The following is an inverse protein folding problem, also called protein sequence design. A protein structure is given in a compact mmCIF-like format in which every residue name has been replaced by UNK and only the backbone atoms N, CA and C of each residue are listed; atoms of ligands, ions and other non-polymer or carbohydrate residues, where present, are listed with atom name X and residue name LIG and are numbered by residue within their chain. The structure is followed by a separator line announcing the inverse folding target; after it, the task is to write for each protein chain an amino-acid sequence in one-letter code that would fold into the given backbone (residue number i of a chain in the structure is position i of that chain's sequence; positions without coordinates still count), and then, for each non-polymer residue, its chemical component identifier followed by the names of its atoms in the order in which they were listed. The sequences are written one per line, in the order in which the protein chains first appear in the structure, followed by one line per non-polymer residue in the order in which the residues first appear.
data_IF_961542481524
#
_entry.id   IF_961542481524
#
_cell.length_a   1.000
_cell.length_b   1.000
_cell.length_c   1.000
_cell.angle_alpha   90.00
_cell.angle_beta   90.00
_cell.angle_gamma   90.00
#
_symmetry.space_group_name_H-M   'P 1'
#
loop_
_entity.id
_entity.type
_entity.pdbx_description
1 polymer ?
#
# COMPACT_ATOMS: atom_id res chain seq x y z
N UNK A 1 -22.57 -21.76 -15.17
CA UNK A 1 -23.59 -21.06 -15.26
C UNK A 1 -23.20 -19.67 -14.52
N UNK A 2 -22.94 -18.17 -14.86
CA UNK A 2 -23.00 -17.18 -14.81
C UNK A 2 -23.71 -16.99 -12.92
N UNK A 3 -23.83 -16.62 -11.58
CA UNK A 3 -24.41 -16.46 -11.39
C UNK A 3 -24.97 -14.75 -11.06
N UNK A 4 -25.61 -14.63 -11.32
CA UNK A 4 -26.25 -12.70 -11.59
C UNK A 4 -26.60 -12.33 -10.31
N UNK A 5 -25.60 -11.59 -9.59
CA UNK A 5 -25.66 -10.63 -8.75
C UNK A 5 -26.21 -9.54 -8.28
N UNK A 6 -27.63 -9.48 -9.22
CA UNK A 6 -28.36 -8.57 -8.61
C UNK A 6 -29.69 -9.14 -7.79
N UNK A 7 -28.93 -10.34 -7.37
CA UNK A 7 -29.91 -10.97 -6.59
C UNK A 7 -29.69 -10.90 -5.04
N UNK A 8 -28.83 -10.00 -4.41
CA UNK A 8 -28.21 -9.80 -3.25
C UNK A 8 -28.38 -9.25 -2.72
N UNK A 9 -29.39 -7.65 -3.58
CA UNK A 9 -30.02 -6.85 -2.40
C UNK A 9 -28.99 -5.92 -1.89
N UNK A 10 -27.67 -5.47 -2.42
CA UNK A 10 -26.38 -4.84 -1.99
C UNK A 10 -26.80 -3.94 -2.92
N UNK A 11 -27.34 -2.72 -2.46
CA UNK A 11 -26.76 -1.57 -3.17
C UNK A 11 -25.21 -1.37 -3.24
N UNK A 12 -24.97 -1.25 -5.13
CA UNK A 12 -23.77 -0.73 -5.15
C UNK A 12 -23.22 0.60 -4.80
N UNK A 13 -22.50 0.45 -3.55
CA UNK A 13 -21.94 1.84 -2.85
C UNK A 13 -20.82 2.06 -3.74
N UNK A 14 -21.08 2.89 -5.17
CA UNK A 14 -20.24 3.08 -6.14
C UNK A 14 -20.13 4.61 -6.05
N UNK A 15 -18.73 4.75 -5.29
CA UNK A 15 -18.74 6.57 -4.93
C UNK A 15 -17.85 6.86 -6.28
N UNK A 16 -18.07 7.46 -6.81
CA UNK A 16 -17.34 8.11 -7.92
C UNK A 16 -17.12 9.54 -7.42
N UNK A 17 -16.18 10.25 -6.76
CA UNK A 17 -16.12 11.44 -6.30
C UNK A 17 -14.80 12.21 -7.35
N UNK A 18 -15.61 13.33 -7.99
CA UNK A 18 -14.45 14.11 -8.49
C UNK A 18 -13.44 14.94 -6.87
N UNK A 19 -12.22 14.31 -7.19
CA UNK A 19 -11.41 15.10 -6.28
C UNK A 19 -10.25 16.18 -6.67
N UNK A 20 -10.40 17.24 -6.26
CA UNK A 20 -9.09 18.31 -6.73
C UNK A 20 -8.10 17.89 -5.65
N UNK A 21 -7.10 16.81 -6.13
CA UNK A 21 -6.02 16.95 -5.28
C UNK A 21 -5.04 17.36 -5.87
N UNK A 22 -5.28 18.85 -4.96
CA UNK A 22 -3.76 19.51 -5.12
C UNK A 22 -2.61 18.68 -5.00
N UNK A 23 -1.88 18.64 -5.89
CA UNK A 23 -0.72 17.40 -6.16
C UNK A 23 -0.03 17.60 -4.79
N UNK A 24 0.12 16.40 -4.53
CA UNK A 24 0.89 16.65 -3.25
C UNK A 24 2.63 16.13 -3.71
N UNK A 25 3.30 17.46 -4.01
CA UNK A 25 4.40 17.29 -4.55
C UNK A 25 5.48 16.85 -4.51
N UNK A 26 5.16 15.83 -2.95
CA UNK A 26 6.12 14.48 -2.06
C UNK A 26 5.71 13.68 -1.92
N UNK A 27 5.48 12.49 -2.94
CA UNK A 27 5.74 11.49 -2.86
C UNK A 27 4.75 10.49 -1.66
N UNK A 28 3.89 10.34 -1.93
CA UNK A 28 3.18 8.94 -1.25
C UNK A 28 1.85 8.66 -2.15
N UNK A 29 1.38 8.36 -3.16
CA UNK A 29 -0.26 7.56 -3.29
C UNK A 29 0.09 6.28 -4.25
N UNK A 30 0.53 5.30 -3.38
CA UNK A 30 0.05 3.75 -3.26
C UNK A 30 -0.82 3.30 -4.58
N UNK A 31 0.50 2.50 -5.48
CA UNK A 31 0.61 1.61 -6.55
C UNK A 31 0.78 0.59 -6.10
N UNK A 32 0.29 -0.07 -4.97
CA UNK A 32 0.27 -1.33 -4.00
C UNK A 32 1.43 -1.63 -3.55
N UNK A 33 2.08 -1.07 -2.39
CA UNK A 33 3.00 -1.55 -2.31
C UNK A 33 3.24 -2.71 -1.39
N UNK A 34 3.03 -4.22 -2.28
CA UNK A 34 3.29 -5.35 -1.42
C UNK A 34 4.16 -5.83 -2.19
N UNK A 35 5.47 -5.92 -2.47
CA UNK A 35 6.16 -7.40 -2.00
C UNK A 35 6.60 -8.26 -3.14
N UNK A 36 7.70 -8.35 -4.11
CA UNK A 36 8.07 -9.49 -5.10
C UNK A 36 7.96 -8.88 -6.65
N UNK A 37 7.29 -7.97 -7.29
CA UNK A 37 7.79 -7.75 -8.45
C UNK A 37 6.93 -6.15 -8.73
N UNK A 38 7.23 -5.12 -9.28
CA UNK A 38 6.17 -3.91 -9.94
C UNK A 38 5.60 -4.42 -10.69
N UNK A 39 4.70 -4.18 -10.89
CA UNK A 39 3.45 -4.24 -11.68
C UNK A 39 3.92 -4.16 -13.37
N UNK A 40 3.19 -4.81 -13.84
CA UNK A 40 3.49 -4.69 -15.17
C UNK A 40 2.68 -3.82 -15.53
N UNK A 41 2.99 -3.02 -16.85
CA UNK A 41 1.59 -2.00 -17.27
C UNK A 41 1.81 -2.02 -18.52
N UNK A 42 0.40 -2.52 -19.31
CA UNK A 42 0.55 -2.25 -21.00
C UNK A 42 -0.46 -1.65 -21.19
N UNK A 43 -0.58 -1.33 -22.49
CA UNK A 43 -1.74 -0.52 -23.25
C UNK A 43 -1.74 -1.05 -24.82
N UNK A 44 -3.25 -1.32 -25.08
CA UNK A 44 -3.66 -1.24 -26.73
C UNK A 44 -3.28 -0.43 -27.47
N UNK A 45 -2.82 0.81 -27.11
CA UNK A 45 -2.73 1.91 -28.03
C UNK A 45 -1.19 3.08 -27.38
N UNK A 46 -0.02 3.25 -27.96
CA UNK A 46 0.90 4.26 -26.92
C UNK A 46 1.63 4.97 -28.09
N UNK A 47 1.79 6.29 -28.27
CA UNK A 47 2.41 7.07 -29.03
C UNK A 47 4.14 6.70 -29.01
N UNK A 48 4.57 6.95 -29.94
CA UNK A 48 6.38 6.74 -30.56
C UNK A 48 6.71 7.65 -29.08
N UNK A 49 7.96 7.08 -28.49
CA UNK A 49 8.68 8.32 -27.47
C UNK A 49 8.16 7.58 -26.33
N UNK A 50 6.70 7.23 -26.36
CA UNK A 50 5.93 6.94 -24.66
C UNK A 50 5.94 5.81 -24.25
N UNK A 51 5.77 5.77 -22.66
CA UNK A 51 5.72 3.95 -22.41
C UNK A 51 4.28 4.32 -21.46
N UNK A 52 3.83 2.91 -21.49
CA UNK A 52 2.70 2.55 -20.64
C UNK A 52 3.27 2.92 -19.35
N UNK A 53 4.31 2.33 -18.39
CA UNK A 53 4.55 2.34 -17.31
C UNK A 53 4.23 3.74 -16.71
N UNK A 54 4.32 4.60 -17.31
CA UNK A 54 4.47 6.16 -17.05
C UNK A 54 3.27 6.56 -16.53
N UNK A 55 2.53 5.96 -16.66
CA UNK A 55 1.13 6.03 -15.67
C UNK A 55 1.07 5.38 -14.39
N UNK A 56 1.84 4.88 -14.02
CA UNK A 56 1.94 3.98 -12.83
C UNK A 56 3.24 3.69 -12.17
N UNK A 57 4.07 5.08 -12.43
CA UNK A 57 5.54 5.37 -11.62
C UNK A 57 5.24 6.04 -10.80
N UNK A 58 4.36 6.60 -10.15
CA UNK A 58 4.01 7.65 -8.77
C UNK A 58 4.69 8.98 -9.26
N UNK A 59 4.93 9.21 -10.27
CA UNK A 59 6.00 10.36 -10.75
C UNK A 59 4.44 11.23 -11.33
N UNK A 60 3.61 11.93 -11.17
CA UNK A 60 2.95 13.19 -12.12
C UNK A 60 3.40 14.01 -13.11
N UNK A 61 4.84 13.49 -12.99
CA UNK A 61 5.97 15.08 -14.14
C UNK A 61 5.52 14.07 -15.00
N UNK A 62 5.50 12.77 -15.12
CA UNK A 62 5.88 11.70 -16.33
C UNK A 62 4.24 11.63 -16.44
N UNK A 63 3.89 11.07 -17.90
CA UNK A 63 2.51 10.63 -18.33
C UNK A 63 2.99 9.76 -19.50
N UNK A 64 1.61 8.39 -19.51
CA UNK A 64 1.25 8.19 -21.08
C UNK A 64 0.58 8.82 -21.88
N UNK A 65 0.72 8.62 -22.91
CA UNK A 65 -0.04 9.17 -24.17
C UNK A 65 -0.50 8.52 -25.16
N UNK A 66 -1.40 8.14 -25.45
CA UNK A 66 -2.13 7.64 -26.87
C UNK A 66 -0.97 8.20 -28.21
N UNK A 67 -1.87 7.14 -29.09
CA UNK A 67 -1.71 8.19 -30.76
C UNK A 67 -2.60 8.94 -31.02
N UNK A 68 -2.12 9.02 -31.91
CA UNK A 68 -3.26 10.75 -32.59
C UNK A 68 -4.69 9.44 -32.86
N UNK A 69 -5.34 10.65 -32.80
CA UNK A 69 -6.93 10.11 -32.98
C UNK A 69 -7.21 9.03 -33.14
N UNK A 70 -7.01 7.97 -31.67
CA UNK A 70 -7.06 6.92 -31.34
C UNK A 70 -9.04 6.03 -31.43
N UNK A 71 -9.34 4.88 -31.94
CA UNK A 71 -10.28 4.63 -31.79
C UNK A 71 -10.76 3.92 -30.45
N UNK A 72 -12.04 3.87 -29.95
CA UNK A 72 -12.41 3.45 -28.57
C UNK A 72 -12.99 2.41 -29.17
N UNK A 73 -13.04 0.92 -27.70
CA UNK A 73 -11.81 1.40 -26.61
C UNK A 73 -10.78 0.61 -26.90
N UNK A 74 -10.46 1.58 -25.69
CA UNK A 74 -8.43 1.57 -25.61
C UNK A 74 -8.07 0.95 -24.14
N UNK A 75 -7.33 -0.06 -23.46
CA UNK A 75 -7.11 -0.30 -22.60
C UNK A 75 -5.67 -0.32 -22.38
N UNK A 76 -5.96 0.36 -20.75
CA UNK A 76 -4.58 0.30 -19.65
C UNK A 76 -4.58 -0.40 -19.07
N UNK A 77 -3.61 -1.64 -18.62
CA UNK A 77 -3.96 -2.66 -17.94
C UNK A 77 -2.51 -3.10 -17.07
N UNK A 78 -2.56 -2.83 -15.87
CA UNK A 78 -1.83 -3.20 -14.71
C UNK A 78 -2.06 -5.05 -14.18
N UNK A 79 -0.68 -5.31 -13.88
CA UNK A 79 -1.14 -6.72 -13.65
C UNK A 79 0.14 -6.98 -12.64
N UNK A 80 -0.20 -8.01 -11.81
CA UNK A 80 1.12 -8.45 -10.72
C UNK A 80 1.51 -9.80 -10.97
N UNK A 81 2.12 -10.25 -10.27
CA UNK A 81 2.81 -12.14 -10.29
C UNK A 81 1.86 -12.49 -9.12
N UNK A 82 1.16 -11.45 -8.41
CA UNK A 82 0.52 -12.45 -7.48
C UNK A 82 -0.97 -11.57 -7.22
N UNK A 83 -1.98 -12.17 -6.44
CA UNK A 83 -3.57 -11.58 -6.42
C UNK A 83 -3.18 -10.39 -5.18
N UNK A 84 -3.74 -9.25 -5.63
CA UNK A 84 -3.99 -8.34 -4.99
C UNK A 84 -5.39 -7.72 -4.36
N UNK A 85 -6.00 -7.46 -2.92
CA UNK A 85 -6.91 -6.94 -2.74
C UNK A 85 -7.13 -5.21 -2.69
N UNK A 86 -7.78 -4.88 -3.87
CA UNK A 86 -7.95 -3.83 -3.73
C UNK A 86 -9.68 -3.02 -4.36
N UNK A 87 -9.94 -2.15 -4.09
CA UNK A 87 -11.18 -1.33 -4.29
C UNK A 87 -11.50 0.20 -4.59
N UNK A 88 -10.44 0.00 -5.40
CA UNK A 88 -10.62 1.41 -6.28
C UNK A 88 -9.81 1.25 -7.60
N UNK A 89 -9.85 2.24 -8.70
CA UNK A 89 -8.46 3.48 -9.65
C UNK A 89 -8.72 4.60 -9.23
N UNK A 90 -7.97 5.17 -8.99
CA UNK A 90 -8.01 6.91 -9.51
C UNK A 90 -7.15 6.71 -10.99
N UNK A 91 -7.88 7.87 -11.57
CA UNK A 91 -7.12 8.31 -12.84
C UNK A 91 -6.92 10.08 -12.78
N UNK A 92 -5.72 10.40 -12.91
CA UNK A 92 -4.78 11.96 -13.08
C UNK A 92 -4.33 12.19 -14.10
N UNK A 93 -4.70 13.48 -14.29
CA UNK A 93 -4.48 13.79 -15.69
C UNK A 93 -3.75 15.29 -15.18
N UNK A 94 -3.29 15.71 -16.24
CA UNK A 94 -2.99 17.65 -16.47
C UNK A 94 -4.02 17.77 -17.69
N UNK A 95 -4.45 18.89 -17.80
CA UNK A 95 -5.11 19.35 -19.34
C UNK A 95 -5.65 18.98 -19.31
N UNK A 96 -6.69 18.02 -18.17
CA UNK A 96 -7.85 17.23 -18.37
C UNK A 96 -8.60 17.64 -19.02
N UNK A 97 -9.64 18.93 -19.48
CA UNK A 97 -10.58 19.43 -20.46
C UNK A 97 -9.94 19.01 -21.88
N UNK A 98 -8.81 19.18 -22.25
CA UNK A 98 -8.28 18.71 -23.48
C UNK A 98 -7.81 17.29 -23.61
N UNK A 99 -7.22 16.78 -22.60
CA UNK A 99 -6.83 15.30 -22.98
C UNK A 99 -7.49 14.41 -22.07
N UNK A 100 -7.82 14.88 -21.04
CA UNK A 100 -8.77 13.74 -20.24
C UNK A 100 -9.61 12.67 -20.87
N UNK A 101 -9.40 11.00 -20.42
CA UNK A 101 -9.98 10.14 -20.31
C UNK A 101 -11.44 11.07 -19.63
N UNK A 102 -12.85 10.71 -20.59
CA UNK A 102 -14.46 10.80 -20.19
C UNK A 102 -15.65 9.97 -20.38
N UNK A 103 -15.21 8.75 -19.65
CA UNK A 103 -15.95 7.07 -19.65
C UNK A 103 -14.71 6.29 -19.75
N UNK A 104 -14.77 5.44 -18.60
CA UNK A 104 -14.37 4.55 -18.92
C UNK A 104 -14.85 3.71 -17.72
N UNK A 105 -14.80 2.04 -17.94
CA UNK A 105 -14.76 0.88 -16.99
C UNK A 105 -13.70 0.07 -16.27
N UNK A 106 -13.50 0.20 -14.79
CA UNK A 106 -12.65 -0.60 -14.04
C UNK A 106 -12.86 -2.40 -14.39
N UNK A 107 -12.04 -3.34 -14.98
CA UNK A 107 -12.00 -4.15 -14.57
C UNK A 107 -10.81 -5.08 -13.88
N UNK A 108 -11.34 -6.16 -13.46
CA UNK A 108 -10.41 -6.67 -13.08
C UNK A 108 -10.35 -8.63 -13.36
N UNK A 109 -8.90 -9.24 -13.39
CA UNK A 109 -8.56 -10.43 -13.31
C UNK A 109 -8.06 -11.20 -12.43
N UNK A 110 -8.75 -12.44 -12.07
CA UNK A 110 -8.71 -13.34 -11.31
C UNK A 110 -6.85 -13.95 -11.54
N UNK A 111 -6.27 -14.10 -12.96
CA UNK A 111 -5.33 -14.51 -13.33
C UNK A 111 -4.15 -13.34 -14.13
N UNK A 112 -4.69 -11.78 -14.08
CA UNK A 112 -4.13 -11.04 -14.64
C UNK A 112 -4.20 -10.92 -16.13
N UNK A 113 -4.46 -12.11 -16.55
CA UNK A 113 -4.34 -12.15 -18.37
C UNK A 113 -5.83 -12.37 -18.76
N UNK A 114 -6.16 -13.22 -18.41
CA UNK A 114 -7.83 -13.95 -18.92
C UNK A 114 -9.29 -13.50 -18.06
N UNK A 115 -10.42 -13.12 -18.67
CA UNK A 115 -11.97 -13.50 -17.94
C UNK A 115 -11.80 -11.80 -17.47
N UNK A 116 -11.93 -11.15 -17.60
CA UNK A 116 -11.49 -9.78 -17.52
C UNK A 116 -13.26 -9.14 -16.89
N UNK A 117 -14.00 -8.95 -15.78
CA UNK A 117 -15.00 -8.65 -15.36
C UNK A 117 -15.01 -7.08 -14.93
N UNK A 118 -16.27 -6.35 -15.68
CA UNK A 118 -16.42 -5.12 -15.05
C UNK A 118 -16.63 -4.87 -13.55
N UNK A 119 -16.31 -4.12 -12.29
CA UNK A 119 -16.89 -4.15 -11.39
C UNK A 119 -16.61 -2.86 -11.04
N UNK A 120 -16.95 -2.16 -12.27
CA UNK A 120 -16.74 -0.56 -11.79
C UNK A 120 -17.11 0.49 -12.96
N UNK A 121 -17.71 1.42 -13.38
CA UNK A 121 -17.58 2.44 -14.24
C UNK A 121 -17.49 3.89 -13.67
N UNK A 122 -16.55 4.87 -14.32
CA UNK A 122 -16.91 6.33 -13.86
C UNK A 122 -17.99 7.08 -14.24
N UNK A 123 -18.64 6.29 -15.08
CA UNK A 123 -19.49 7.30 -15.80
C UNK A 123 -19.00 8.21 -16.50
N UNK A 124 -20.22 9.30 -17.23
CA UNK A 124 -19.35 10.26 -17.79
C UNK A 124 -18.67 11.09 -17.07
N UNK A 125 -17.15 11.80 -17.76
CA UNK A 125 -16.48 12.81 -16.33
C UNK A 125 -15.99 13.87 -17.22
N UNK A 126 -16.67 15.10 -16.57
CA UNK A 126 -16.16 16.43 -17.15
C UNK A 126 -15.32 17.16 -16.20
N UNK A 127 -14.05 17.45 -16.82
CA UNK A 127 -12.74 18.26 -16.44
C UNK A 127 -12.98 19.31 -16.43
N UNK A 128 -12.47 20.06 -15.34
CA UNK A 128 -12.62 21.72 -15.23
C UNK A 128 -11.89 22.29 -16.03
N UNK A 129 -10.08 21.76 -15.89
CA UNK A 129 -8.79 22.59 -16.20
C UNK A 129 -8.56 21.84 -17.40
N UNK A 130 -8.21 23.17 -18.41
CA UNK A 130 -6.84 22.77 -19.42
C UNK A 130 -5.91 23.67 -19.33
N UNK A 131 -5.02 22.97 -17.73
CA UNK A 131 -3.86 23.81 -17.34
C UNK A 131 -2.86 22.81 -17.09
N UNK A 132 -1.83 22.83 -16.29
CA UNK A 132 -1.07 22.03 -15.85
C UNK A 132 -1.66 22.15 -14.16
N UNK A 133 -2.79 22.27 -13.76
CA UNK A 133 -3.64 21.58 -12.94
C UNK A 133 -3.67 20.24 -12.87
N UNK A 134 -3.05 19.15 -11.88
CA UNK A 134 -3.63 17.96 -11.94
C UNK A 134 -5.06 18.17 -11.52
N UNK A 135 -6.36 17.16 -12.44
CA UNK A 135 -7.77 16.78 -11.79
C UNK A 135 -7.39 15.31 -11.71
N UNK A 136 -7.96 14.65 -10.81
CA UNK A 136 -8.63 12.96 -10.46
C UNK A 136 -9.37 12.63 -10.74
N UNK A 137 -10.21 12.03 -10.57
CA UNK A 137 -11.05 10.72 -10.53
C UNK A 137 -10.83 9.47 -9.81
N UNK A 138 -11.61 9.37 -8.90
CA UNK A 138 -11.66 8.14 -8.20
C UNK A 138 -12.67 7.01 -8.81
N UNK A 139 -12.99 5.98 -8.92
CA UNK A 139 -13.62 4.94 -8.99
C UNK A 139 -13.45 3.81 -8.17
N UNK A 140 -14.14 4.07 -7.41
CA UNK A 140 -14.52 2.74 -5.97
C UNK A 140 -15.53 1.70 -6.40
N UNK A 141 -15.61 0.72 -5.57
CA UNK A 141 -15.83 -0.81 -6.27
C UNK A 141 -15.99 -1.78 -4.87
N UNK A 142 -16.61 -2.67 -4.66
CA UNK A 142 -16.35 -3.68 -3.69
C UNK A 142 -15.28 -4.09 -3.94
N UNK A 143 -14.41 -3.98 -2.75
CA UNK A 143 -13.22 -5.19 -2.72
C UNK A 143 -13.22 -6.55 -3.18
N UNK A 144 -11.86 -6.31 -4.33
CA UNK A 144 -11.94 -7.41 -5.55
C UNK A 144 -10.53 -8.01 -4.87
N UNK A 145 -10.27 -9.72 -4.80
CA UNK A 145 -8.87 -9.93 -5.16
C UNK A 145 -8.59 -10.61 -6.40
N UNK A 146 -7.98 -9.61 -7.38
CA UNK A 146 -7.06 -10.07 -8.56
C UNK A 146 -5.59 -9.57 -8.92
N UNK A 147 -5.34 -10.47 -9.37
CA UNK A 147 -3.81 -10.55 -10.22
C UNK A 147 -3.86 -9.23 -11.78
N UNK A 148 -4.69 -8.85 -11.98
CA UNK A 148 -5.03 -7.97 -12.78
C UNK A 148 -6.01 -6.27 -12.43
N UNK A 149 -6.11 -5.49 -12.83
CA UNK A 149 -6.72 -4.21 -13.29
C UNK A 149 -6.99 -3.76 -14.74
N UNK A 150 -7.76 -2.95 -14.76
CA UNK A 150 -7.90 -2.59 -16.51
C UNK A 150 -8.92 -2.12 -16.62
N UNK A 151 -8.32 -0.30 -16.98
CA UNK A 151 -8.99 0.66 -17.67
C UNK A 151 -9.15 0.42 -18.86
N UNK A 152 -10.59 0.01 -18.99
CA UNK A 152 -10.98 0.22 -20.75
C UNK A 152 -11.74 1.77 -20.49
N UNK A 153 -11.03 2.28 -21.38
CA UNK A 153 -11.23 3.93 -21.93
C UNK A 153 -12.24 3.90 -23.10
N UNK A 154 -13.55 4.16 -22.96
CA UNK A 154 -14.91 4.42 -23.95
C UNK A 154 -14.99 5.95 -24.62
N UNK A 155 -14.45 6.57 -23.66
CA UNK A 155 -13.74 7.96 -24.65
C UNK A 155 -12.72 8.90 -23.45
N UNK A 156 -12.36 10.20 -24.38
CA UNK A 156 -11.32 10.86 -24.50
C UNK A 156 -11.49 12.22 -24.78
N UNK A 157 -11.34 13.22 -24.25
CA UNK A 157 -10.83 14.71 -24.09
C UNK A 157 -9.75 14.74 -25.60
N UNK A 158 -10.02 14.72 -26.67
CA UNK A 158 -8.82 14.88 -27.53
C UNK A 158 -8.70 16.31 -28.11
N UNK A 159 -8.76 16.99 -27.84
CA UNK A 159 -8.04 18.54 -28.45
C UNK A 159 -7.01 19.09 -29.22
N UNK A 160 -6.00 18.12 -28.35
CA UNK A 160 -4.59 17.57 -29.38
C UNK A 160 -4.31 16.77 -30.05
N UNK A 161 -5.70 15.96 -30.03
CA UNK A 161 -6.19 14.69 -31.15
C UNK A 161 -5.44 13.58 -30.57
N UNK A 162 -5.31 13.49 -29.00
CA UNK A 162 -4.72 12.56 -28.35
C UNK A 162 -4.94 12.93 -26.81
N UNK A 163 -5.41 11.29 -26.32
CA UNK A 163 -5.58 11.70 -25.17
C UNK A 163 -4.47 11.19 -24.04
N UNK A 164 -3.95 11.99 -22.84
CA UNK A 164 -3.01 11.37 -21.73
C UNK A 164 -3.84 10.86 -20.40
N UNK A 165 -2.70 10.36 -19.84
CA UNK A 165 -3.20 9.90 -18.22
C UNK A 165 -1.79 10.30 -17.58
N UNK A 166 -1.15 11.12 -16.78
CA UNK A 166 -0.28 11.06 -15.78
C UNK A 166 -0.13 10.31 -15.06
N UNK A 167 -1.05 9.79 -13.90
CA UNK A 167 -1.06 8.76 -13.23
C UNK A 167 -2.54 8.07 -13.31
N UNK A 168 -2.33 6.55 -12.74
CA UNK A 168 -3.48 5.67 -12.54
C UNK A 168 -2.66 5.05 -11.50
N UNK A 169 -3.39 5.12 -10.30
CA UNK A 169 -3.39 4.60 -9.09
C UNK A 169 -4.31 3.61 -8.92
N UNK A 170 -4.09 1.89 -8.08
CA UNK A 170 -5.02 0.97 -7.87
C UNK A 170 -5.00 1.15 -6.16
N UNK A 171 -6.03 1.99 -6.12
CA UNK A 171 -6.50 1.90 -4.50
C UNK A 171 -6.88 0.80 -3.68
N UNK A 172 -5.72 0.25 -2.75
CA UNK A 172 -5.74 -1.09 -1.98
C UNK A 172 -7.11 -0.75 -1.35
N UNK A 173 -7.65 -2.83 -1.09
CA UNK A 173 -8.83 -2.75 -0.42
C UNK A 173 -8.96 -1.97 0.84
N UNK A 174 -9.82 -0.97 1.07
CA UNK A 174 -10.17 -0.21 2.18
C UNK A 174 -11.66 -0.56 2.62
N UNK A 175 -11.44 -1.01 3.95
CA UNK A 175 -12.79 -1.95 4.52
C UNK A 175 -13.94 -0.26 5.25
N UNK A 176 -12.50 0.50 5.56
CA UNK A 176 -13.18 1.53 6.61
C UNK A 176 -14.51 2.63 6.02
N UNK A 177 -14.39 2.56 4.93
CA UNK A 177 -15.62 3.50 4.74
C UNK A 177 -17.27 2.90 4.63
N UNK A 178 -17.07 1.25 4.78
CA UNK A 178 -18.12 0.53 4.78
C UNK A 178 -18.67 0.66 6.16
N UNK A 179 -17.62 0.98 7.21
CA UNK A 179 -18.11 1.31 8.99
C UNK A 179 -18.85 2.43 9.60
N UNK A 180 -19.58 2.40 10.38
CA UNK A 180 -19.86 2.99 11.06
C UNK A 180 -18.72 3.62 12.19
N UNK A 181 -18.25 4.69 12.02
CA UNK A 181 -17.46 5.16 12.89
C UNK A 181 -18.40 6.03 14.06
N UNK A 182 -17.70 5.47 15.13
CA UNK A 182 -17.95 6.51 16.86
C UNK A 182 -16.77 6.56 17.18
N UNK A 183 -16.87 7.67 18.03
CA UNK A 183 -15.64 7.85 19.35
C UNK A 183 -16.25 8.54 20.31
N UNK A 184 -14.93 8.09 21.42
CA UNK A 184 -15.28 8.54 22.91
C UNK A 184 -14.93 10.63 23.00
N UNK A 185 -14.10 10.93 22.14
CA UNK A 185 -14.32 12.42 22.06
C UNK A 185 -14.39 12.98 20.85
N UNK A 186 -15.44 14.16 20.50
CA UNK A 186 -15.60 14.76 19.42
C UNK A 186 -15.96 16.14 19.96
N UNK A 187 -15.07 17.26 18.67
CA UNK A 187 -15.75 18.67 19.23
C UNK A 187 -16.38 18.92 18.14
N UNK A 188 -17.28 19.50 18.37
CA UNK A 188 -18.67 20.40 18.09
C UNK A 188 -18.33 20.56 16.75
N UNK A 189 -19.05 20.02 16.05
CA UNK A 189 -18.80 20.44 14.54
C UNK A 189 -18.40 19.77 13.32
N UNK A 190 -17.71 18.75 14.39
CA UNK A 190 -17.33 17.73 13.54
C UNK A 190 -17.51 16.12 13.40
N UNK A 191 -17.35 15.23 13.15
CA UNK A 191 -18.05 13.95 12.74
C UNK A 191 -16.74 12.85 12.44
N UNK A 192 -17.22 11.93 13.44
CA UNK A 192 -16.10 10.54 13.41
C UNK A 192 -15.63 9.61 12.30
N UNK A 193 -17.14 9.80 11.44
CA UNK A 193 -17.47 9.03 10.07
C UNK A 193 -16.63 10.28 8.20
N UNK A 194 -15.49 11.09 9.02
CA UNK A 194 -15.14 12.01 8.58
C UNK A 194 -13.46 11.50 8.44
N UNK A 195 -13.22 10.90 9.31
CA UNK A 195 -11.67 9.99 9.39
C UNK A 195 -11.91 8.72 8.58
N UNK A 196 -13.04 8.40 8.53
CA UNK A 196 -13.78 6.45 7.54
C UNK A 196 -14.06 7.22 6.24
N UNK A 197 -14.13 8.50 5.79
CA UNK A 197 -14.74 8.72 4.51
C UNK A 197 -14.13 8.17 3.37
N UNK A 198 -12.78 8.12 3.03
CA UNK A 198 -12.37 7.62 2.13
C UNK A 198 -12.10 9.35 1.25
N UNK A 199 -12.21 10.33 1.95
CA UNK A 199 -12.00 11.54 1.16
C UNK A 199 -11.25 12.00 1.68
N UNK A 200 -9.99 12.45 1.12
CA UNK A 200 -8.56 13.24 1.49
C UNK A 200 -9.01 14.80 2.17
N UNK A 201 -9.81 15.15 2.15
CA UNK A 201 -10.24 16.43 2.44
C UNK A 201 -10.98 17.05 4.07
N UNK A 202 -11.45 15.66 4.25
CA UNK A 202 -12.47 15.06 6.12
C UNK A 202 -12.00 14.74 6.71
N UNK A 203 -11.61 15.02 8.06
CA UNK A 203 -10.77 14.78 9.15
C UNK A 203 -11.89 14.62 10.64
N UNK A 204 -11.26 13.66 11.48
CA UNK A 204 -12.17 13.73 12.84
C UNK A 204 -10.70 14.89 13.40
N UNK A 205 -11.71 15.46 14.22
CA UNK A 205 -10.90 16.36 16.01
C UNK A 205 -11.83 16.17 17.16
N UNK A 206 -10.88 15.77 17.93
CA UNK A 206 -11.28 15.47 19.36
C UNK A 206 -11.82 16.64 19.93
N UNK A 207 -12.51 16.27 21.29
CA UNK A 207 -12.65 17.32 21.91
C UNK A 207 -11.39 18.07 22.69
N UNK A 208 -11.87 18.92 22.78
CA UNK A 208 -10.47 20.26 23.86
C UNK A 208 -9.96 19.64 24.93
N UNK A 209 -8.41 19.22 24.50
CA UNK A 209 -8.09 19.11 26.30
C UNK A 209 -8.42 17.25 26.80
N UNK A 210 -8.28 16.17 26.08
CA UNK A 210 -9.47 15.26 25.99
C UNK A 210 -8.80 14.02 27.49
N UNK A 211 -9.41 13.51 27.94
CA UNK A 211 -8.28 12.38 28.77
C UNK A 211 -8.16 11.35 27.95
N UNK A 212 -6.94 10.76 28.11
CA UNK A 212 -6.81 9.39 27.44
C UNK A 212 -6.84 8.54 28.64
N UNK A 213 -7.28 6.99 27.82
CA UNK A 213 -7.13 6.80 26.81
C UNK A 213 -8.87 7.03 26.19
N UNK A 214 -8.48 7.23 24.66
CA UNK A 214 -10.15 7.26 23.69
C UNK A 214 -10.14 6.54 23.15
N UNK A 215 -11.25 6.25 22.19
CA UNK A 215 -11.76 5.21 21.49
C UNK A 215 -11.78 6.27 20.28
N UNK A 216 -11.72 5.17 19.21
CA UNK A 216 -12.34 5.40 17.87
C UNK A 216 -12.55 4.00 17.04
N UNK A 217 -13.81 3.75 16.86
CA UNK A 217 -14.25 2.26 16.28
C UNK A 217 -14.52 2.29 15.34
N UNK A 218 -14.57 1.28 14.46
CA UNK A 218 -14.91 0.80 13.49
C UNK A 218 -15.81 -0.05 13.32
N UNK A 219 -17.17 -0.24 13.23
CA UNK A 219 -17.92 -1.27 13.10
C UNK A 219 -18.81 -1.27 11.93
N UNK A 220 -18.51 -2.62 11.33
CA UNK A 220 -19.11 -3.01 10.07
C UNK A 220 -20.39 -3.92 10.17
N UNK A 221 -21.55 -3.83 9.08
CA UNK A 221 -22.69 -4.69 9.03
C UNK A 221 -22.43 -5.84 8.64
N UNK A 222 -21.09 -6.31 8.14
CA UNK A 222 -21.03 -8.02 8.28
C UNK A 222 -19.20 -7.83 8.50
N UNK A 223 -18.49 -8.77 8.91
CA UNK A 223 -17.53 -9.22 9.34
C UNK A 223 -16.12 -8.92 8.33
N UNK A 224 -15.43 -8.18 8.66
CA UNK A 224 -14.18 -7.88 7.69
C UNK A 224 -12.95 -8.83 8.26
N UNK A 225 -12.49 -9.16 6.96
CA UNK A 225 -10.76 -9.68 7.26
C UNK A 225 -10.01 -8.49 7.10
N UNK A 226 -9.23 -7.96 7.99
CA UNK A 226 -8.89 -7.32 8.22
C UNK A 226 -7.21 -7.53 8.75
N UNK A 227 -5.94 -7.38 7.95
CA UNK A 227 -4.46 -7.60 8.44
C UNK A 227 -3.47 -5.91 8.79
N UNK A 228 -3.99 -4.91 8.68
CA UNK A 228 -3.52 -3.97 8.47
C UNK A 228 -4.23 -2.57 8.86
N UNK A 229 -4.12 -1.44 9.79
CA UNK A 229 -4.64 -0.50 10.11
C UNK A 229 -3.75 0.56 9.62
N UNK A 230 -4.20 1.73 8.88
CA UNK A 230 -3.34 2.80 8.73
C UNK A 230 -3.54 4.52 9.07
N UNK A 231 -3.17 4.93 10.04
CA UNK A 231 -3.43 6.43 10.64
C UNK A 231 -2.82 7.33 9.32
N UNK A 232 -3.90 8.45 9.20
CA UNK A 232 -3.21 9.56 8.25
C UNK A 232 -3.63 10.87 9.02
N UNK A 233 -2.05 11.82 9.25
CA UNK A 233 -2.38 12.61 9.57
C UNK A 233 -1.69 13.80 8.51
N UNK A 234 -2.08 15.12 8.74
CA UNK A 234 -1.58 16.57 8.29
C UNK A 234 -1.13 17.26 9.80
N UNK A 235 -0.21 18.27 9.84
CA UNK A 235 0.86 18.83 10.94
C UNK A 235 0.91 17.44 12.20
N UNK A 236 1.14 16.64 11.79
CA UNK A 236 1.48 15.43 12.73
C UNK A 236 2.21 15.83 14.15
N UNK A 237 3.48 16.51 13.81
CA UNK A 237 3.98 16.99 15.28
C UNK A 237 3.10 17.96 15.94
N UNK A 238 1.81 18.01 16.19
CA UNK A 238 1.31 19.21 16.48
C UNK A 238 -0.36 18.50 17.02
N UNK A 239 -0.65 17.49 16.04
CA UNK A 239 -2.12 17.24 16.52
C UNK A 239 -2.36 15.53 16.33
N UNK A 240 -1.22 14.78 15.71
CA UNK A 240 -1.31 13.23 15.37
C UNK A 240 -0.71 12.22 17.06
N UNK A 241 -2.58 11.28 16.65
CA UNK A 241 -1.90 10.33 17.64
C UNK A 241 -0.68 9.66 17.81
N UNK A 242 -0.13 9.43 19.08
CA UNK A 242 1.38 9.32 19.38
C UNK A 242 1.73 8.28 19.83
N UNK A 243 0.36 7.24 20.51
CA UNK A 243 0.83 5.56 21.31
C UNK A 243 -0.76 5.10 20.98
N UNK A 244 -1.20 4.36 20.17
CA UNK A 244 -2.53 3.63 20.35
C UNK A 244 -2.54 1.90 20.06
N UNK A 245 -3.37 1.52 20.65
CA UNK A 245 -3.63 0.02 20.53
C UNK A 245 -4.68 -0.68 19.27
N UNK A 246 -4.61 -1.40 18.17
CA UNK A 246 -5.82 -1.90 18.07
C UNK A 246 -6.28 -2.54 18.71
N UNK A 247 -7.66 -2.63 18.81
CA UNK A 247 -8.56 -4.20 19.29
C UNK A 247 -9.17 -4.26 18.58
N UNK A 248 -9.97 -5.51 18.51
CA UNK A 248 -10.99 -6.28 17.58
C UNK A 248 -11.82 -6.52 18.24
N UNK A 249 -13.23 -7.01 18.28
CA UNK A 249 -14.46 -7.62 18.56
C UNK A 249 -15.03 -8.30 17.45
N UNK A 250 -15.14 -9.72 17.80
CA UNK A 250 -15.57 -10.31 16.85
C UNK A 250 -17.28 -10.03 16.33
N UNK A 251 -17.74 -9.87 17.35
CA UNK A 251 -19.28 -9.48 17.80
C UNK A 251 -19.59 -8.27 17.60
N UNK A 252 -18.38 -7.42 16.82
CA UNK A 252 -18.67 -6.15 17.48
C UNK A 252 -18.89 -5.01 18.16
N UNK A 253 -19.33 -5.54 19.50
CA UNK A 253 -19.75 -4.91 20.70
C UNK A 253 -18.99 -4.91 22.06
N UNK A 254 -17.88 -6.32 22.47
CA UNK A 254 -18.00 -6.85 23.82
C UNK A 254 -16.62 -7.83 23.23
N UNK A 255 -15.92 -8.12 24.52
CA UNK A 255 -14.74 -8.79 23.64
C UNK A 255 -13.39 -8.52 23.44
N UNK A 256 -13.24 -7.16 23.87
CA UNK A 256 -12.34 -6.64 23.11
C UNK A 256 -11.00 -7.11 23.07
N UNK A 257 -10.09 -7.59 22.15
CA UNK A 257 -8.91 -7.91 22.62
C UNK A 257 -8.07 -7.11 21.64
N UNK A 258 -6.88 -6.26 22.45
CA UNK A 258 -5.72 -6.14 21.81
C UNK A 258 -4.75 -6.73 21.05
N UNK A 259 -4.52 -6.59 19.41
CA UNK A 259 -4.25 -7.30 18.36
C UNK A 259 -2.74 -6.82 18.15
N UNK A 260 -2.78 -5.73 18.22
CA UNK A 260 -1.44 -4.86 17.85
C UNK A 260 -1.69 -4.03 18.54
N UNK A 261 -0.23 -3.00 18.53
CA UNK A 261 0.33 -1.67 19.27
C UNK A 261 1.22 -1.22 18.36
N UNK A 262 0.90 0.76 17.69
CA UNK A 262 2.00 1.36 17.14
C UNK A 262 3.08 1.53 18.02
N UNK A 263 3.03 0.88 19.38
CA UNK A 263 3.83 1.58 20.47
C UNK A 263 4.21 3.02 20.12
N UNK A 264 5.07 3.84 20.75
CA UNK A 264 6.11 5.52 20.13
C UNK A 264 5.65 5.83 19.51
N UNK A 265 4.84 6.51 18.78
CA UNK A 265 5.20 6.91 17.41
C UNK A 265 5.86 8.82 17.30
N UNK A 266 6.92 9.38 17.06
CA UNK A 266 7.17 10.09 16.43
C UNK A 266 7.53 10.68 15.22
N UNK A 267 6.54 11.59 15.01
CA UNK A 267 6.27 11.80 13.63
C UNK A 267 7.39 12.64 13.29
N UNK A 268 7.65 12.58 11.60
CA UNK A 268 8.76 13.38 11.42
C UNK A 268 8.35 14.36 10.67
N UNK A 269 9.39 15.78 10.27
CA UNK A 269 9.08 17.04 9.88
C UNK A 269 9.17 16.45 7.93
N UNK A 270 8.38 17.60 7.50
CA UNK A 270 8.02 18.86 8.16
C UNK A 270 6.51 18.84 9.00
N UNK A 271 6.32 19.63 9.38
CA UNK A 271 4.71 20.34 10.24
C UNK A 271 4.01 21.12 9.47
N UNK A 272 3.85 20.45 8.52
CA UNK A 272 2.71 21.49 7.69
C UNK A 272 1.83 20.31 6.93
N UNK A 273 1.07 20.82 5.80
CA UNK A 273 0.06 20.31 5.03
C UNK A 273 0.49 19.04 4.83
N UNK A 274 1.63 18.50 4.54
CA UNK A 274 2.22 17.01 3.80
C UNK A 274 1.48 15.87 4.64
N UNK A 275 1.11 14.99 4.05
CA UNK A 275 0.43 13.85 4.50
C UNK A 275 1.47 12.85 4.95
N UNK A 276 1.45 12.89 6.06
CA UNK A 276 2.21 11.25 6.59
C UNK A 276 0.95 9.95 7.13
N UNK A 277 1.51 8.67 7.03
CA UNK A 277 0.98 7.56 7.39
C UNK A 277 1.89 7.08 8.12
N UNK A 278 0.87 6.21 9.42
CA UNK A 278 1.16 5.20 10.02
C UNK A 278 0.49 3.98 10.10
N UNK A 279 1.73 2.88 9.37
CA UNK A 279 0.68 1.47 9.46
C UNK A 279 1.16 0.87 10.17
N UNK A 280 -0.41 0.08 11.03
CA UNK A 280 0.13 -1.26 12.37
C UNK A 280 -0.41 -2.14 11.49
N UNK A 281 0.77 -3.06 11.13
CA UNK A 281 0.25 -4.16 10.82
C UNK A 281 0.18 -5.27 11.47
N UNK A 282 -0.55 -6.59 11.31
CA UNK A 282 -0.77 -7.72 11.87
C UNK A 282 -1.47 -9.06 11.82
N UNK A 283 -1.65 -9.66 12.36
CA UNK A 283 -1.86 -11.20 11.63
C UNK A 283 -3.60 -10.92 11.79
N UNK A 284 -3.63 -11.29 10.76
CA UNK A 284 -4.68 -10.84 9.73
C UNK A 284 -6.34 -11.63 10.72
N UNK A 285 -7.30 -10.78 11.04
CA UNK A 285 -8.66 -10.72 11.78
C UNK A 285 -9.44 -10.88 10.72
N UNK A 286 -10.55 -11.97 11.47
CA UNK A 286 -11.88 -11.38 10.84
C UNK A 286 -13.10 -10.81 12.05
N UNK A 287 -13.22 -9.82 11.92
CA UNK A 287 -13.69 -8.96 12.79
C UNK A 287 -15.49 -8.54 12.81
N UNK A 288 -16.21 -7.84 13.42
CA UNK A 288 -17.54 -7.17 13.20
C UNK A 288 -17.24 -5.73 13.69
N UNK A 289 -15.98 -5.56 14.11
CA UNK A 289 -15.22 -4.09 15.23
C UNK A 289 -14.10 -4.16 15.01
N UNK A 290 -13.47 -2.99 15.07
CA UNK A 290 -11.82 -2.68 15.05
C UNK A 290 -12.45 -1.32 15.84
N UNK A 291 -11.32 -1.13 16.83
CA UNK A 291 -11.42 0.21 17.36
C UNK A 291 -9.45 0.48 17.74
N UNK A 292 -9.21 1.78 17.82
CA UNK A 292 -8.47 2.10 18.16
C UNK A 292 -8.54 2.73 19.44
N UNK A 293 -7.71 2.23 20.84
CA UNK A 293 -7.76 2.77 21.68
C UNK A 293 -6.19 3.79 21.57
N UNK A 294 -6.34 4.61 21.56
CA UNK A 294 -5.47 5.85 21.42
C UNK A 294 -4.90 6.31 22.99
N UNK A 295 -4.08 6.04 23.30
CA UNK A 295 -3.46 6.02 24.58
C UNK A 295 -2.33 7.40 24.92
N UNK A 296 -1.95 8.31 23.41
CA UNK A 296 -1.75 9.21 23.87
C UNK A 296 -1.75 10.37 22.34
N UNK A 297 -1.37 11.12 22.54
CA UNK A 297 -1.31 12.28 21.21
C UNK A 297 -0.73 13.33 21.60
N UNK A 298 0.00 14.16 20.07
CA UNK A 298 0.30 15.41 20.46
C UNK A 298 -1.11 16.65 19.87
N UNK A 299 -1.20 17.45 21.16
CA UNK A 299 -2.17 18.28 21.49
C UNK A 299 -1.46 20.10 21.62
N UNK A 300 -0.77 19.96 20.41
CA UNK A 300 -0.16 21.54 20.10
C UNK A 300 -1.31 22.94 20.21
N UNK A 301 -2.49 22.12 19.73
CA UNK A 301 -3.92 23.46 20.30
C UNK A 301 -4.97 22.21 20.80
N UNK A 302 -4.23 21.64 21.64
CA UNK A 302 -5.28 20.93 22.88
C UNK A 302 -6.16 20.12 22.25
N UNK A 303 -6.27 19.80 20.72
CA UNK A 303 -7.03 18.44 20.21
C UNK A 303 -5.68 18.02 19.34
N UNK A 304 -6.86 16.49 19.09
CA UNK A 304 -5.69 15.81 18.25
C UNK A 304 -6.70 15.95 17.05
N UNK A 305 -6.08 15.85 16.12
CA UNK A 305 -7.27 15.13 14.42
C UNK A 305 -6.39 13.59 13.77
N UNK A 306 -7.37 13.19 13.06
CA UNK A 306 -6.84 11.81 12.48
C UNK A 306 -8.03 12.69 11.16
N UNK A 307 -7.51 12.40 9.96
CA UNK A 307 -7.41 12.81 8.46
C UNK A 307 -8.41 11.33 7.88
N UNK A 308 -7.29 10.62 8.20
CA UNK A 308 -8.32 9.02 8.04
C UNK A 308 -7.22 8.15 8.50
N UNK A 309 -8.40 6.81 8.90
CA UNK A 309 -8.01 5.80 9.29
C UNK A 309 -8.66 4.46 7.92
N UNK A 310 -7.51 4.02 7.65
CA UNK A 310 -7.82 2.92 6.95
C UNK A 310 -8.01 1.39 7.15
N UNK A 311 -8.86 0.84 6.65
CA UNK A 311 -8.43 -1.06 6.93
C UNK A 311 -7.74 -1.79 6.32
N UNK A 312 -6.95 -2.05 6.22
CA UNK A 312 -6.23 -3.21 4.83
C UNK A 312 -6.54 -4.47 5.08
N UNK A 313 -6.94 -5.34 3.91
CA UNK A 313 -6.98 -6.98 3.87
C UNK A 313 -5.11 -7.17 4.61
N UNK A 314 -5.52 -8.31 4.88
CA UNK A 314 -4.24 -9.14 5.07
C UNK A 314 -3.03 -9.14 3.76
N UNK A 315 -2.10 -8.45 3.84
CA UNK A 315 -0.82 -8.37 2.91
C UNK A 315 -1.02 -10.42 2.62
N UNK A 316 -0.75 -10.79 2.16
CA UNK A 316 -0.58 -12.38 1.79
C UNK A 316 1.05 -12.39 2.06
N UNK A 317 0.98 -13.46 3.08
CA UNK A 317 2.08 -14.35 3.73
C UNK A 317 2.74 -14.76 1.90
N UNK A 318 3.99 -14.13 1.72
CA UNK A 318 4.90 -14.58 0.36
C UNK A 318 5.66 -15.47 0.73
N UNK A 319 5.54 -16.35 0.05
CA UNK A 319 7.26 -17.20 0.47
C UNK A 319 8.01 -17.33 -1.14
N UNK A 320 8.85 -16.66 -0.92
CA UNK A 320 9.89 -16.31 -2.54
C UNK A 320 11.22 -16.83 -2.70
N UNK A 321 11.59 -16.86 -3.50
CA UNK A 321 13.10 -17.13 -3.91
C UNK A 321 13.37 -15.24 -4.34
N UNK A 322 14.77 -14.97 -3.27
CA UNK A 322 15.15 -13.78 -3.38
C UNK A 322 16.75 -13.46 -4.33
N UNK A 323 16.55 -13.23 -5.98
CA UNK A 323 17.63 -13.44 -7.04
C UNK A 323 18.33 -11.77 -6.65
N UNK A 324 19.13 -11.81 -6.20
CA UNK A 324 20.05 -10.34 -6.66
C UNK A 324 20.58 -10.07 -8.07
N UNK A 325 20.07 -9.04 -8.38
CA UNK A 325 20.24 -8.23 -9.83
C UNK A 325 21.73 -7.87 -9.59
N UNK A 326 22.83 -7.95 -8.99
CA UNK A 326 24.13 -7.70 -9.48
C UNK A 326 24.90 -9.24 -9.78
N UNK A 327 24.63 -10.17 -8.88
CA UNK A 327 25.28 -11.51 -9.11
C UNK A 327 24.23 -12.70 -10.01
N UNK A 328 22.60 -12.18 -10.00
CA UNK A 328 22.27 -13.30 -10.76
C UNK A 328 21.53 -14.72 -9.49
N UNK A 329 22.30 -14.48 -8.47
CA UNK A 329 22.75 -15.70 -7.61
C UNK A 329 21.68 -15.43 -6.31
N UNK A 330 20.76 -16.02 -5.97
CA UNK A 330 19.34 -15.88 -5.05
C UNK A 330 20.21 -15.88 -3.08
N UNK A 331 19.47 -14.92 -2.10
CA UNK A 331 19.72 -15.10 -1.12
C UNK A 331 19.63 -16.68 -0.64
N UNK A 332 20.15 -17.16 0.33
CA UNK A 332 20.52 -18.31 1.08
C UNK A 332 20.54 -18.69 2.06
N UNK A 333 20.35 -19.53 2.88
CA UNK A 333 21.07 -20.06 4.45
C UNK A 333 22.09 -21.15 4.04
N UNK A 334 23.08 -20.93 3.90
CA UNK A 334 24.20 -21.64 3.39
C UNK A 334 24.06 -23.36 3.96
N UNK A 335 24.13 -23.97 2.82
CA UNK A 335 23.95 -25.31 2.93
C UNK A 335 22.40 -26.16 3.68
N UNK A 336 21.65 -24.67 3.82
CA UNK A 336 20.41 -25.45 4.77
C UNK A 336 21.08 -25.43 6.18
N UNK A 337 21.64 -24.55 6.60
CA UNK A 337 22.05 -25.23 8.35
C UNK A 337 21.29 -24.85 9.04
N UNK A 338 20.19 -24.24 9.34
CA UNK A 338 18.91 -23.88 10.17
C UNK A 338 19.38 -24.18 11.73
N UNK A 339 21.09 -23.42 11.57
CA UNK A 339 21.25 -23.22 12.88
C UNK A 339 21.39 -21.87 12.98
N UNK A 340 21.25 -20.92 14.26
CA UNK A 340 21.23 -19.97 14.78
C UNK A 340 22.86 -19.48 14.32
N UNK A 341 22.96 -17.84 14.53
CA UNK A 341 24.14 -17.23 13.83
C UNK A 341 24.45 -17.65 12.80
N UNK A 342 23.93 -18.39 11.70
CA UNK A 342 24.64 -18.58 10.53
C UNK A 342 24.58 -17.54 9.77
N UNK A 343 25.35 -16.94 9.31
CA UNK A 343 25.23 -15.86 8.09
C UNK A 343 24.61 -16.26 6.55
N UNK A 344 23.89 -15.54 6.65
CA UNK A 344 23.44 -15.39 4.99
C UNK A 344 24.34 -14.67 4.08
N UNK A 345 24.03 -15.78 2.99
CA UNK A 345 24.91 -15.35 1.28
C UNK A 345 24.01 -15.41 0.08
N UNK A 346 25.05 -15.37 -0.40
CA UNK A 346 24.02 -15.97 -2.03
C UNK A 346 24.60 -16.99 -2.47
N UNK A 347 23.68 -18.04 -3.38
CA UNK A 347 24.02 -18.87 -4.28
C UNK A 347 23.73 -19.14 -5.25
N UNK A 348 23.91 -20.22 -6.03
CA UNK A 348 23.09 -20.52 -7.31
C UNK A 348 21.45 -20.86 -7.00
N UNK A 349 20.76 -20.03 -7.64
CA UNK A 349 18.92 -20.09 -7.54
C UNK A 349 18.41 -21.99 -7.52
N UNK A 350 17.76 -22.30 -6.81
CA UNK A 350 17.21 -23.42 -6.80
C UNK A 350 16.09 -23.40 -6.09
N UNK A 351 15.30 -24.79 -6.07
CA UNK A 351 13.76 -24.25 -5.31
C UNK A 351 13.69 -25.82 -3.85
N UNK A 352 15.19 -25.05 -3.17
CA UNK A 352 15.48 -25.81 -2.09
C UNK A 352 14.82 -24.67 -1.10
N UNK A 353 14.34 -25.21 0.39
CA UNK A 353 13.74 -24.64 1.38
C UNK A 353 14.58 -23.51 1.87
N UNK A 354 16.17 -23.38 1.69
CA UNK A 354 17.24 -22.50 2.08
C UNK A 354 16.97 -21.61 1.48
N UNK A 355 16.28 -21.22 0.37
CA UNK A 355 16.52 -20.40 -0.52
C UNK A 355 14.94 -19.62 -0.67
N UNK A 356 13.72 -20.23 0.56
CA UNK A 356 12.39 -20.15 0.34
C UNK A 356 12.12 -19.01 1.39
N UNK A 357 12.41 -18.33 1.48
CA UNK A 357 11.98 -16.71 2.06
C UNK A 357 10.93 -16.14 2.48
N UNK A 358 10.18 -16.91 3.96
CA UNK A 358 8.46 -16.33 3.82
C UNK A 358 8.58 -15.29 4.49
N UNK A 359 8.23 -13.85 3.81
CA UNK A 359 7.41 -12.54 4.28
C UNK A 359 6.09 -12.69 5.44
N UNK A 360 6.49 -11.99 6.60
CA UNK A 360 5.02 -11.89 6.92
C UNK A 360 5.20 -10.86 7.42
N UNK A 361 3.62 -9.68 6.69
CA UNK A 361 3.68 -8.39 6.51
C UNK A 361 3.27 -7.84 8.16
N UNK A 362 2.42 -9.28 9.18
CA UNK A 362 2.15 -9.08 10.69
C UNK A 362 2.81 -8.73 11.16
N UNK A 363 4.28 -9.33 11.21
CA UNK A 363 5.31 -9.35 12.14
C UNK A 363 6.83 -8.41 11.64
N UNK A 364 6.53 -7.98 10.24
CA UNK A 364 7.80 -7.27 9.24
C UNK A 364 8.91 -8.62 9.06
N UNK A 365 8.76 -9.96 9.66
CA UNK A 365 10.06 -10.75 9.08
C UNK A 365 9.90 -11.41 7.90
N UNK A 366 11.33 -11.92 7.48
CA UNK A 366 11.20 -12.72 6.66
C UNK A 366 12.01 -14.01 7.46
N UNK A 367 11.27 -15.10 6.73
CA UNK A 367 11.99 -16.57 7.81
C UNK A 367 12.34 -17.40 6.49
N UNK A 368 13.06 -18.44 6.77
CA UNK A 368 13.87 -19.29 6.08
C UNK A 368 13.76 -20.31 6.72
N UNK A 369 13.80 -21.45 6.84
CA UNK A 369 13.51 -22.67 7.10
C UNK A 369 13.34 -22.96 9.42
N UNK A 370 12.61 -21.71 9.22
CA UNK A 370 11.85 -21.73 11.07
C UNK A 370 13.13 -20.79 11.46
N UNK A 371 13.94 -20.05 10.76
CA UNK A 371 14.46 -18.67 11.37
C UNK A 371 14.48 -17.56 10.56
N UNK A 372 14.93 -16.64 11.03
CA UNK A 372 14.61 -15.05 10.95
C UNK A 372 16.11 -14.71 10.72
N UNK A 373 15.69 -13.46 9.58
CA UNK A 373 16.89 -12.62 8.56
C UNK A 373 16.76 -11.78 10.27
N UNK A 374 18.21 -11.55 10.52
CA UNK A 374 18.23 -10.78 11.84
C UNK A 374 20.04 -9.93 11.26
N UNK A 375 19.75 -8.71 11.84
CA UNK A 375 21.25 -8.39 11.76
C UNK A 375 21.80 -8.27 12.67
N UNK A 376 23.28 -9.07 12.69
CA UNK A 376 23.91 -9.51 13.40
C UNK A 376 23.80 -8.76 14.27
N UNK A 377 23.60 -9.27 16.28
CA UNK A 377 23.87 -8.71 17.29
C UNK A 377 23.05 -7.07 17.48
N UNK A 378 22.24 -7.29 16.59
CA UNK A 378 21.15 -5.81 16.25
C UNK A 378 22.20 -4.91 16.21
N UNK A 379 23.10 -4.63 15.51
CA UNK A 379 23.58 -3.83 14.70
C UNK A 379 23.35 -2.79 13.79
N UNK A 380 22.91 -2.18 13.95
CA UNK A 380 22.42 -0.94 12.81
C UNK A 380 22.95 0.11 11.63
N UNK A 381 24.41 -0.27 11.42
CA UNK A 381 25.85 0.32 11.00
C UNK A 381 25.45 -0.44 9.57
N UNK A 382 26.34 0.77 8.75
CA UNK A 382 26.70 -0.02 7.32
C UNK A 382 27.83 -0.95 7.54
N UNK A 383 27.82 -1.96 6.58
CA UNK A 383 28.44 -3.16 6.87
C UNK A 383 28.34 -4.00 8.21
N UNK A 384 27.11 -3.73 8.88
CA UNK A 384 26.50 -5.20 9.35
C UNK A 384 26.24 -6.15 8.53
N UNK A 385 26.51 -7.05 9.28
CA UNK A 385 26.19 -8.67 8.48
C UNK A 385 25.39 -9.42 8.77
N UNK A 386 23.96 -10.04 7.76
CA UNK A 386 23.22 -10.52 8.41
C UNK A 386 23.55 -11.97 8.66
N UNK A 387 22.94 -12.64 9.84
CA UNK A 387 22.45 -13.49 9.87
C UNK A 387 21.34 -14.22 10.52
N UNK A 388 21.19 -15.89 10.06
CA UNK A 388 19.60 -16.51 10.51
C UNK A 388 19.77 -16.94 12.35
N UNK A 389 19.06 -16.24 12.67
CA UNK A 389 18.75 -16.34 14.16
C UNK A 389 16.84 -16.65 14.51
N UNK A 390 17.53 -17.20 15.82
CA UNK A 390 16.20 -17.50 16.38
C UNK A 390 15.25 -16.54 16.39
N UNK A 391 14.04 -16.63 15.79
CA UNK A 391 12.68 -15.75 15.79
C UNK A 391 12.98 -15.37 16.75
N UNK A 392 12.68 -13.42 17.35
CA UNK A 392 13.15 -13.41 18.80
C UNK A 392 11.76 -12.79 19.29
N UNK A 393 10.65 -12.30 18.22
CA UNK A 393 9.29 -11.95 18.37
C UNK A 393 8.87 -11.30 17.66
N UNK A 394 7.67 -10.63 17.64
CA UNK A 394 7.41 -9.74 16.94
C UNK A 394 7.82 -8.00 17.45
N UNK A 395 8.41 -7.61 16.13
CA UNK A 395 8.43 -6.19 16.78
C UNK A 395 9.92 -6.17 17.17
N UNK A 396 10.96 -7.11 17.55
CA UNK A 396 12.84 -6.80 17.53
C UNK A 396 13.06 -6.42 16.04
N UNK A 397 13.53 -4.76 17.03
CA UNK A 397 13.96 -4.31 15.38
C UNK A 397 15.16 -4.96 14.75
N UNK A 398 15.85 -5.53 15.27
CA UNK A 398 16.94 -6.66 14.43
C UNK A 398 16.11 -7.82 13.21
N UNK A 399 15.14 -8.02 13.54
CA UNK A 399 14.42 -8.59 12.67
C UNK A 399 12.92 -8.43 11.95
N UNK A 400 12.94 -6.86 11.73
CA UNK A 400 11.93 -6.06 11.08
C UNK A 400 12.31 -5.39 9.75
N UNK A 401 11.62 -6.15 8.64
CA UNK A 401 11.80 -5.57 6.92
C UNK A 401 11.31 -5.17 6.70
N UNK A 402 11.24 -3.91 5.74
CA UNK A 402 10.43 -3.47 4.87
C UNK A 402 10.52 -4.20 3.16
N UNK A 403 10.02 -4.36 2.42
CA UNK A 403 10.14 -4.73 1.08
C UNK A 403 9.04 -3.40 0.30
N UNK A 404 10.57 -2.83 -0.21
CA UNK A 404 10.12 -1.82 -0.83
C UNK A 404 9.11 -1.48 -2.87
N UNK A 405 9.02 -0.38 -3.11
CA UNK A 405 8.53 -0.84 -4.46
C UNK A 405 9.90 -0.92 -5.66
N UNK A 406 11.07 -0.35 -5.06
CA UNK A 406 12.61 -0.26 -5.66
C UNK A 406 13.03 -2.00 -5.62
N UNK A 407 12.02 -2.79 -5.24
CA UNK A 407 12.91 -4.84 -4.93
C UNK A 407 13.98 -4.29 -3.74
N UNK A 408 14.22 -3.43 -3.17
CA UNK A 408 15.13 -3.15 -1.90
C UNK A 408 14.21 -3.98 -0.64
N UNK A 409 15.38 -4.91 -0.03
CA UNK A 409 14.45 -5.46 1.48
C UNK A 409 15.13 -4.05 2.59
N UNK A 410 14.93 -2.99 3.15
CA UNK A 410 14.88 -2.20 4.21
C UNK A 410 14.54 -2.79 5.64
N UNK A 411 15.89 -2.82 6.37
CA UNK A 411 15.85 -3.10 7.95
C UNK A 411 15.05 -1.83 8.35
N UNK A 412 14.01 -2.05 9.29
CA UNK A 412 12.78 -1.22 9.95
C UNK A 412 13.60 -0.69 11.32
N UNK A 413 14.87 -1.57 11.55
CA UNK A 413 15.72 -0.85 12.52
C UNK A 413 16.51 0.48 12.44
N UNK A 414 17.09 -0.21 11.19
CA UNK A 414 18.37 1.38 10.60
C UNK A 414 17.47 1.62 9.75
N UNK A 415 17.43 1.50 8.66
CA UNK A 415 16.43 2.14 7.59
C UNK A 415 17.52 2.23 6.44
N UNK A 416 18.95 0.98 6.91
CA UNK A 416 19.47 0.59 5.54
C UNK A 416 19.01 -0.37 4.88
N UNK A 417 19.36 -0.48 3.65
CA UNK A 417 19.20 -1.73 3.03
C UNK A 417 19.89 -2.71 2.73
N UNK A 418 19.27 -4.12 2.77
CA UNK A 418 20.03 -5.29 2.49
C UNK A 418 20.88 -5.56 1.14
N UNK A 419 21.96 -5.86 1.53
CA UNK A 419 23.08 -6.16 -0.19
C UNK A 419 23.77 -7.27 0.34
N UNK A 420 24.21 -7.88 -1.05
CA UNK A 420 25.19 -8.68 -0.96
C UNK A 420 26.68 -7.84 -1.47
N UNK A 421 27.85 -8.30 0.06
CA UNK A 421 28.79 -8.46 -0.01
C UNK A 421 30.19 -9.30 -1.10
N UNK A 422 29.95 -9.02 -2.37
CA UNK A 422 30.26 -9.78 -3.28
C UNK A 422 29.42 -10.16 -4.34
N UNK A 423 29.47 -10.81 -5.86
CA UNK A 423 28.76 -11.46 -6.49
C UNK A 423 29.22 -12.94 -7.07
N UNK A 424 30.28 -13.71 -6.00
CA UNK A 424 30.27 -14.69 -6.05
C UNK A 424 29.65 -15.83 -5.11
N UNK A 425 29.11 -17.04 -5.47
CA UNK A 425 28.87 -17.82 -4.46
C UNK A 425 29.39 -18.18 -3.25
N UNK A 426 28.34 -17.93 -1.94
CA UNK A 426 29.05 -17.71 -0.43
C UNK A 426 29.60 -16.41 -0.13
N UNK A 427 29.19 -15.29 -1.03
CA UNK A 427 29.36 -14.24 -0.52
C UNK A 427 28.60 -13.76 0.21
N UNK A 428 28.96 -13.24 1.47
CA UNK A 428 28.05 -12.87 2.56
C UNK A 428 27.13 -11.27 2.46
N UNK A 429 26.00 -11.87 3.01
CA UNK A 429 25.00 -10.48 2.65
C UNK A 429 25.18 -9.33 4.05
N UNK A 430 25.27 -8.19 3.95
CA UNK A 430 25.35 -7.13 4.25
C UNK A 430 24.22 -5.93 4.70
N UNK A 431 23.90 -4.68 6.05
CA UNK A 431 23.39 -3.45 5.49
C UNK A 431 24.26 -2.36 5.30
N UNK A 432 23.86 -1.57 3.83
CA UNK A 432 23.96 -0.03 3.55
C UNK A 432 23.58 0.68 3.09
N UNK A 433 23.92 1.60 3.27
CA UNK A 433 23.40 3.14 2.82
C UNK A 433 22.32 2.42 1.03
N UNK A 434 20.86 2.43 1.11
CA UNK A 434 20.16 2.19 0.32
C UNK A 434 20.26 3.75 -1.30
N UNK A 435 20.37 2.74 -2.20
CA UNK A 435 20.24 3.12 -3.74
C UNK A 435 20.21 2.42 -4.59
N UNK A 436 18.62 3.31 -5.08
CA UNK A 436 17.88 2.16 -6.26
C UNK A 436 18.93 2.13 -7.18
N UNK A 437 19.72 2.88 -7.61
CA UNK A 437 20.81 2.29 -8.78
C UNK A 437 21.89 1.42 -8.33
N UNK A 438 21.58 0.64 -7.45
CA UNK A 438 23.07 0.13 -6.97
C UNK A 438 22.54 -1.44 -7.21
N UNK A 439 22.60 -2.10 -8.14
CA UNK A 439 22.29 -3.68 -8.63
C UNK A 439 22.26 -4.81 -7.34
N UNK A 440 23.41 -4.65 -6.16
CA UNK A 440 24.07 -4.83 -5.34
C UNK A 440 22.46 -5.16 -3.92
N UNK A 441 21.76 -4.58 -4.66
CA UNK A 441 20.81 -3.54 -3.36
C UNK A 441 19.16 -4.34 -3.79
N UNK A 442 19.27 -4.58 -5.03
CA UNK A 442 17.83 -5.25 -6.16
C UNK A 442 17.32 -6.65 -5.53
N UNK A 443 16.34 -7.29 -5.12
CA UNK A 443 16.07 -8.46 -4.98
C UNK A 443 14.83 -8.99 -5.54
N UNK A 444 15.09 -9.35 -6.74
CA UNK A 444 13.85 -9.46 -7.52
C UNK A 444 13.29 -11.09 -6.56
N UNK A 445 11.87 -11.22 -6.28
CA UNK A 445 11.07 -12.39 -6.39
C UNK A 445 11.37 -12.43 -7.63
N UNK A 446 10.93 -14.35 -7.22
CA UNK A 446 10.81 -15.72 -8.44
C UNK A 446 10.28 -16.28 -8.43
#
# INVERSE_FOLDING_TARGET
MASDFSSLGLTTNSYATDVDVAADSANTDLAIPTTSRPPTTTTTNIASGYTASSATDGNFGTFFKSTQSPSFPQNLTVTWPAAHALSGVTIVCDHCQGQGPTDWSVQVSADGSTNWITVATSGPVNWQHDDNSYESRLVSFPAQTAEGVRVQIGSANNEYGQYQIDEMEVTPANSAPAATATTTSLASGYSASAANSGLWESFFKSAQSPSFPQYYTLQWPQPQSVGAVTLVCDYCQIQAPTDWDIQESPNGTSGWTTIASSGSVSWPAPDDATRLAYTVSFTPVTAAALRLKINNANLGSGQYQIDQVETMPANPVSTESYLNSASGLCLDDPNGSTTPSTFADVEACGAGAQQQFTYTPATETLTTEGLCLDSYGGANTPGTKLDLYTCLGTGNPSQVWTLNSSDQIVSGESGLCVQEDGTASDSQIELEYCDTGNPAQIWNAM
#
